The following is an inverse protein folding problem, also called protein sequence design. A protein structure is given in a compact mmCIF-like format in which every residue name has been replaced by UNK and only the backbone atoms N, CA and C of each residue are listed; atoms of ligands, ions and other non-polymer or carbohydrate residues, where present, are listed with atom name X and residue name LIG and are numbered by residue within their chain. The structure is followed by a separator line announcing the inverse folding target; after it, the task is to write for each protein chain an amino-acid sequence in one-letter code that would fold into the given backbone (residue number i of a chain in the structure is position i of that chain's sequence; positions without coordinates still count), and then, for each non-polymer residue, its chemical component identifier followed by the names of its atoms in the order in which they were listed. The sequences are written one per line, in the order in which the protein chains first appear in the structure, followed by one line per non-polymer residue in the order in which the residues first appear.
data_IF_203381392978
#
_entry.id   IF_203381392978
#
_cell.length_a   1.000
_cell.length_b   1.000
_cell.length_c   1.000
_cell.angle_alpha   90.00
_cell.angle_beta   90.00
_cell.angle_gamma   90.00
#
_symmetry.space_group_name_H-M   'P 1'
#
loop_
_entity.id
_entity.type
_entity.pdbx_description
1 polymer ?
#
# COMPACT_ATOMS: atom_id res chain seq x y z
N UNK A 1 -21.10 -5.27 23.65
CA UNK A 1 -19.95 -5.80 22.82
C UNK A 1 -19.95 -4.53 21.69
N UNK A 2 -20.53 -4.23 20.92
CA UNK A 2 -20.06 -3.29 19.90
C UNK A 2 -20.21 -1.68 21.06
N UNK A 3 -20.76 -1.65 21.99
CA UNK A 3 -20.42 -0.45 22.76
C UNK A 3 -19.60 -0.64 23.48
N UNK A 4 -19.17 -1.61 23.82
CA UNK A 4 -18.10 -1.84 24.64
C UNK A 4 -17.13 -1.49 23.69
N UNK A 5 -16.70 -2.21 22.43
CA UNK A 5 -15.56 -0.99 22.38
C UNK A 5 -15.76 0.44 21.38
N UNK A 6 -16.68 0.98 21.74
CA UNK A 6 -16.83 2.88 21.30
C UNK A 6 -16.79 3.28 22.29
N UNK A 7 -16.79 2.68 23.75
CA UNK A 7 -16.75 3.29 25.06
C UNK A 7 -14.81 3.16 25.12
N UNK A 8 -14.06 1.57 25.03
CA UNK A 8 -12.57 1.60 24.57
C UNK A 8 -12.23 2.90 24.16
N UNK A 9 -12.58 2.79 22.78
CA UNK A 9 -11.80 4.22 21.84
C UNK A 9 -12.15 5.27 22.36
N UNK A 10 -13.30 5.68 23.12
CA UNK A 10 -13.54 7.42 23.44
C UNK A 10 -12.22 7.27 25.27
N UNK A 11 -12.59 6.13 25.80
CA UNK A 11 -11.12 6.36 27.25
C UNK A 11 -10.16 6.00 26.52
N UNK A 12 -9.76 5.76 25.60
CA UNK A 12 -8.14 5.89 25.20
C UNK A 12 -8.00 7.28 23.98
N UNK A 13 -8.71 8.13 23.54
CA UNK A 13 -8.93 8.85 22.60
C UNK A 13 -7.64 9.96 22.57
N UNK A 14 -7.38 10.08 23.89
CA UNK A 14 -6.19 11.35 23.94
C UNK A 14 -4.97 10.30 23.94
N UNK A 15 -5.12 9.04 24.27
CA UNK A 15 -3.60 8.61 23.99
C UNK A 15 -3.60 7.92 22.40
N UNK A 16 -4.33 7.38 21.75
CA UNK A 16 -4.61 7.42 20.67
C UNK A 16 -3.99 8.91 19.67
N UNK A 17 -4.84 9.84 20.30
CA UNK A 17 -4.30 11.28 19.55
C UNK A 17 -2.90 11.72 19.56
N UNK A 18 -1.98 11.51 20.86
CA UNK A 18 -0.88 11.69 20.98
C UNK A 18 0.34 10.45 20.42
N UNK A 19 -0.48 9.12 20.12
CA UNK A 19 0.16 8.45 19.09
C UNK A 19 -0.15 8.88 17.70
N UNK A 20 -1.21 9.47 17.76
CA UNK A 20 -1.40 10.34 15.61
C UNK A 20 -0.18 11.20 15.96
N UNK A 21 -0.02 12.43 16.98
CA UNK A 21 0.96 13.33 16.74
C UNK A 21 2.36 12.86 16.54
N UNK A 22 2.67 11.87 17.60
CA UNK A 22 3.82 11.61 17.59
C UNK A 22 4.73 11.02 16.32
N UNK A 23 3.59 10.05 15.46
CA UNK A 23 3.73 9.38 14.29
C UNK A 23 3.72 10.76 12.96
N UNK A 24 2.71 12.08 13.08
CA UNK A 24 2.86 13.47 11.78
C UNK A 24 3.98 13.63 12.34
N UNK A 25 5.06 13.96 13.75
CA UNK A 25 5.61 14.53 14.17
C UNK A 25 7.43 14.00 14.08
N UNK A 26 7.44 13.00 13.69
CA UNK A 26 8.17 11.91 13.36
C UNK A 26 8.58 11.43 11.77
N UNK A 27 8.12 12.14 11.02
CA UNK A 27 8.01 11.54 9.82
C UNK A 27 9.69 10.68 9.18
N UNK A 28 9.31 9.08 8.63
CA UNK A 28 10.18 8.69 8.36
C UNK A 28 10.44 8.21 7.35
N UNK A 29 11.25 8.44 6.48
CA UNK A 29 11.01 7.22 5.17
C UNK A 29 10.51 5.83 5.05
N UNK A 30 10.67 5.49 4.31
CA UNK A 30 10.15 3.94 3.53
C UNK A 30 11.33 2.81 4.17
N UNK A 31 11.48 1.87 4.63
CA UNK A 31 12.13 1.18 5.11
C UNK A 31 13.57 1.89 6.55
N UNK A 32 12.33 2.78 7.07
CA UNK A 32 13.85 3.56 8.29
C UNK A 32 12.01 3.94 8.88
N UNK A 33 11.83 3.46 9.59
CA UNK A 33 10.44 4.03 10.79
C UNK A 33 10.68 3.45 11.79
N UNK A 34 12.02 3.90 12.00
CA UNK A 34 12.65 3.41 13.36
C UNK A 34 11.66 3.80 14.66
N UNK A 35 11.58 5.17 14.64
CA UNK A 35 11.15 5.86 15.56
C UNK A 35 9.33 5.60 15.68
N UNK A 36 8.63 5.33 14.80
CA UNK A 36 7.31 5.52 14.16
C UNK A 36 6.93 4.03 14.56
N UNK A 37 8.17 3.03 14.74
CA UNK A 37 7.94 1.60 14.78
C UNK A 37 8.31 1.11 16.08
N UNK A 38 9.22 2.03 16.88
CA UNK A 38 9.50 1.19 18.43
C UNK A 38 8.55 2.20 19.27
N UNK A 39 7.74 3.09 18.79
CA UNK A 39 6.44 4.10 19.49
C UNK A 39 5.43 3.19 19.38
N UNK A 40 4.96 2.51 18.36
CA UNK A 40 3.80 1.64 18.24
C UNK A 40 3.88 0.42 18.41
N UNK A 41 5.64 0.05 18.63
CA UNK A 41 5.36 -1.68 19.42
C UNK A 41 5.25 -1.02 20.73
N UNK A 42 5.66 -0.67 21.54
CA UNK A 42 5.80 -0.24 22.99
C UNK A 42 4.54 0.03 23.27
N UNK A 43 3.61 1.33 22.24
CA UNK A 43 2.01 1.32 22.55
C UNK A 43 1.20 -0.04 22.63
N UNK A 44 1.26 -0.81 21.92
CA UNK A 44 0.58 -1.81 21.45
C UNK A 44 1.16 -3.12 22.70
N UNK A 45 2.75 -3.14 23.39
CA UNK A 45 2.51 -3.60 24.73
C UNK A 45 1.75 -2.88 25.41
N UNK A 46 1.34 -1.66 25.78
CA UNK A 46 0.53 -1.58 27.58
C UNK A 46 -0.60 -1.95 26.76
N UNK A 47 -0.99 -2.37 25.69
CA UNK A 47 -2.30 -2.82 25.77
C UNK A 47 -2.24 -4.50 25.85
N UNK A 48 -1.42 -5.10 26.43
CA UNK A 48 -1.05 -6.65 26.13
C UNK A 48 -1.33 -7.47 25.07
N UNK A 49 -0.92 -6.64 23.76
CA UNK A 49 -0.21 -7.19 22.68
C UNK A 49 1.39 -8.17 22.78
N UNK A 50 0.79 -9.32 21.90
CA UNK A 50 2.07 -10.27 21.67
C UNK A 50 2.43 -9.92 20.66
N UNK A 51 3.91 -9.38 20.88
CA UNK A 51 4.18 -8.66 19.08
C UNK A 51 6.09 -9.66 19.00
N UNK A 52 6.01 -9.77 17.88
CA UNK A 52 7.19 -10.33 17.77
C UNK A 52 7.69 -8.92 16.56
N UNK A 53 9.24 -8.24 17.02
CA UNK A 53 9.72 -7.65 16.50
C UNK A 53 10.07 -8.04 15.29
N UNK A 54 10.57 -7.09 14.36
CA UNK A 54 11.89 -7.51 13.61
C UNK A 54 11.19 -8.33 12.01
N UNK A 55 9.92 -8.06 12.34
CA UNK A 55 9.04 -9.25 11.29
C UNK A 55 9.09 -9.70 9.88
N UNK A 56 10.21 -11.10 9.82
CA UNK A 56 10.30 -11.67 8.45
C UNK A 56 12.00 -11.02 8.65
N UNK A 57 12.86 -10.51 9.10
CA UNK A 57 13.89 -9.43 8.90
C UNK A 57 13.76 -8.90 8.46
N UNK A 58 12.66 -7.99 8.73
CA UNK A 58 12.63 -6.33 8.09
C UNK A 58 12.74 -5.54 9.35
N UNK A 59 13.16 -4.88 9.34
CA UNK A 59 14.08 -3.97 11.02
C UNK A 59 13.05 -3.36 11.34
N UNK A 60 11.78 -2.60 10.68
CA UNK A 60 10.78 -1.67 11.25
C UNK A 60 9.51 -2.54 11.15
N UNK A 61 9.60 -3.73 10.89
CA UNK A 61 8.40 -4.30 10.34
C UNK A 61 8.10 -5.13 12.01
N UNK A 62 6.33 -5.02 12.44
CA UNK A 62 6.33 -6.29 13.59
C UNK A 62 5.32 -7.17 13.23
N UNK A 63 5.14 -8.10 13.74
CA UNK A 63 4.03 -8.59 14.25
C UNK A 63 2.51 -8.92 15.38
N UNK A 64 1.65 -8.02 15.71
CA UNK A 64 1.37 -8.11 16.76
C UNK A 64 -0.18 -9.12 17.07
N UNK A 65 -0.15 -9.59 17.72
CA UNK A 65 -1.77 -10.38 17.95
C UNK A 65 -2.28 -10.41 19.88
N UNK A 66 -3.44 -10.62 19.58
CA UNK A 66 -4.22 -10.98 21.00
C UNK A 66 -5.42 -11.71 20.82
N UNK A 67 -5.72 -12.92 21.54
CA UNK A 67 -6.38 -13.26 21.73
C UNK A 67 -5.97 -14.75 21.64
N UNK A 68 -6.84 -15.55 21.43
CA UNK A 68 -6.55 -16.96 20.47
C UNK A 68 -7.78 -17.97 20.05
N UNK A 69 -7.16 -18.69 18.61
CA UNK A 69 -8.10 -19.52 17.80
C UNK A 69 -8.84 -18.55 16.88
N UNK A 70 -9.91 -18.82 16.26
CA UNK A 70 -10.28 -18.56 14.86
C UNK A 70 -11.93 -17.84 15.04
N UNK A 71 -12.38 -17.04 14.84
CA UNK A 71 -11.62 -16.44 13.02
C UNK A 71 -10.24 -15.53 13.56
N UNK A 72 -9.59 -15.30 12.61
CA UNK A 72 -8.25 -14.28 12.65
C UNK A 72 -8.70 -13.51 11.88
N UNK A 73 -9.03 -11.96 12.15
CA UNK A 73 -9.05 -10.99 11.77
C UNK A 73 -7.72 -9.91 12.08
N UNK A 74 -7.20 -9.71 10.79
CA UNK A 74 -6.10 -8.63 10.59
C UNK A 74 -6.43 -7.57 10.27
N UNK A 75 -5.62 -6.14 11.20
CA UNK A 75 -5.39 -4.78 9.91
C UNK A 75 -3.92 -5.05 9.77
N UNK A 76 -4.34 -3.84 8.90
CA UNK A 76 -2.54 -3.44 8.36
C UNK A 76 -2.45 -1.96 8.87
N UNK A 77 -1.09 -1.79 8.88
CA UNK A 77 -0.43 -0.95 9.79
C UNK A 77 0.85 0.02 8.72
N UNK A 78 0.55 1.07 8.09
CA UNK A 78 1.45 2.26 7.17
C UNK A 78 1.74 2.96 8.21
N UNK A 79 3.26 3.40 8.03
CA UNK A 79 3.08 4.42 9.21
C UNK A 79 5.02 5.49 8.66
N UNK A 80 5.18 4.73 7.00
CA UNK A 80 6.08 5.18 6.49
C UNK A 80 5.52 6.71 6.18
N UNK A 81 6.78 7.60 5.86
CA UNK A 81 6.09 9.60 5.22
C UNK A 81 6.87 9.56 3.91
N UNK A 82 6.70 10.64 3.26
CA UNK A 82 7.59 11.08 2.14
C UNK A 82 8.46 11.86 2.40
N UNK A 83 9.67 11.74 1.85
CA UNK A 83 10.48 12.28 2.12
C UNK A 83 10.67 13.80 2.25
N UNK A 84 11.14 14.73 3.15
CA UNK A 84 10.96 15.89 3.42
C UNK A 84 9.79 16.60 3.23
N UNK A 85 8.64 15.78 2.68
CA UNK A 85 7.30 16.86 2.84
C UNK A 85 6.57 15.89 3.67
N UNK A 86 6.70 14.63 4.65
CA UNK A 86 6.04 14.17 5.55
C UNK A 86 4.82 13.57 5.25
N UNK A 87 3.98 13.42 5.86
CA UNK A 87 2.32 12.20 6.47
C UNK A 87 1.86 12.81 4.84
N UNK A 88 1.90 13.44 3.67
CA UNK A 88 0.86 14.01 2.96
C UNK A 88 0.45 13.13 2.55
N UNK A 89 -0.05 12.39 2.52
CA UNK A 89 -0.58 11.04 2.37
C UNK A 89 -1.81 10.46 3.65
N UNK A 90 -1.16 10.70 4.59
CA UNK A 90 -1.69 10.59 6.08
C UNK A 90 -1.79 8.98 6.58
N UNK A 91 -0.32 8.46 6.43
CA UNK A 91 -0.27 7.12 7.32
C UNK A 91 -0.31 6.99 8.48
N UNK A 92 0.13 8.39 9.06
CA UNK A 92 0.08 8.60 10.58
C UNK A 92 -1.31 8.03 11.17
N UNK A 93 -2.19 8.53 10.26
CA UNK A 93 -4.01 8.14 10.71
C UNK A 93 -4.33 6.70 10.01
N UNK A 94 -3.82 5.93 9.28
CA UNK A 94 -3.61 4.80 8.02
C UNK A 94 -3.09 3.78 9.77
N UNK A 95 -2.40 4.15 10.27
CA UNK A 95 -1.36 3.65 11.57
C UNK A 95 -2.43 3.96 12.73
N UNK A 96 -2.55 4.78 12.74
CA UNK A 96 -3.56 5.14 14.26
C UNK A 96 -4.94 4.52 14.04
N UNK A 97 -5.85 4.29 12.99
CA UNK A 97 -6.78 3.61 12.83
C UNK A 97 -7.17 2.17 13.11
N UNK A 98 -5.86 1.34 12.60
CA UNK A 98 -5.48 0.52 12.49
C UNK A 98 -5.00 -0.14 13.87
N UNK A 99 -4.46 0.75 14.22
CA UNK A 99 -3.98 0.92 16.11
C UNK A 99 -5.14 0.44 16.64
N UNK A 100 -6.36 1.36 16.52
CA UNK A 100 -7.16 1.29 17.64
C UNK A 100 -8.21 0.47 17.60
N UNK A 101 -8.22 0.41 15.90
CA UNK A 101 -9.41 -1.03 15.52
C UNK A 101 -8.81 -2.06 16.67
N UNK A 102 -7.47 -2.75 16.24
CA UNK A 102 -6.94 -3.93 16.74
C UNK A 102 -7.42 -3.85 18.61
N UNK A 103 -6.54 -2.58 18.87
CA UNK A 103 -6.85 -2.72 20.43
C UNK A 103 -8.32 -2.85 21.32
N UNK A 104 -9.02 -1.97 20.74
CA UNK A 104 -10.57 -2.04 20.61
C UNK A 104 -11.33 -3.15 20.61
N UNK A 105 -11.24 -4.09 19.24
CA UNK A 105 -11.42 -5.70 19.53
C UNK A 105 -10.28 -6.07 20.28
N UNK A 106 -9.30 -6.46 21.15
CA UNK A 106 -8.47 -7.26 21.72
C UNK A 106 -9.37 -6.58 23.01
N UNK A 107 -9.81 -5.60 23.58
CA UNK A 107 -9.98 -5.57 24.99
C UNK A 107 -11.18 -6.36 24.90
N UNK A 108 -12.07 -6.73 23.94
CA UNK A 108 -13.45 -7.40 24.17
C UNK A 108 -12.88 -9.13 23.62
N UNK A 109 -11.61 -9.29 23.09
CA UNK A 109 -11.56 -10.63 22.41
C UNK A 109 -11.33 -11.82 23.52
N UNK A 110 -11.35 -11.80 24.72
CA UNK A 110 -11.15 -12.62 25.54
C UNK A 110 -13.02 -13.50 25.67
N UNK A 111 -13.61 -12.28 26.08
CA UNK A 111 -15.33 -12.33 25.83
C UNK A 111 -15.61 -13.10 24.42
N UNK A 112 -15.75 -13.14 23.17
CA UNK A 112 -16.05 -13.63 21.89
C UNK A 112 -15.06 -14.74 21.06
N UNK A 113 -13.94 -15.16 21.59
CA UNK A 113 -13.23 -15.84 20.96
C UNK A 113 -12.40 -14.83 20.04
N UNK A 114 -11.63 -16.07 19.08
CA UNK A 114 -11.12 -15.48 17.83
C UNK A 114 -9.72 -14.87 17.84
N UNK A 115 -8.90 -14.19 16.99
CA UNK A 115 -7.57 -13.13 17.45
C UNK A 115 -7.94 -12.01 16.47
N UNK A 116 -7.31 -10.80 17.57
CA UNK A 116 -6.89 -9.89 17.07
C UNK A 116 -5.81 -9.23 16.46
N UNK A 117 -4.96 -9.07 15.24
CA UNK A 117 -4.12 -9.22 14.94
C UNK A 117 -3.89 -7.38 14.32
N UNK A 118 -2.34 -7.61 14.00
CA UNK A 118 -1.80 -6.14 13.45
C UNK A 118 -0.42 -5.95 12.93
N UNK A 119 -0.08 -6.04 11.82
CA UNK A 119 0.91 -6.34 11.30
C UNK A 119 1.23 -4.85 10.34
N UNK A 120 2.72 -4.26 11.33
CA UNK A 120 3.01 -3.49 10.68
C UNK A 120 3.65 -3.86 9.47
N UNK A 121 3.71 -2.95 8.59
CA UNK A 121 4.22 -2.91 7.07
C UNK A 121 4.40 -1.48 6.40
N UNK A 122 6.36 -1.59 6.80
CA UNK A 122 6.89 -0.74 6.32
C UNK A 122 6.78 -0.28 4.83
N UNK A 123 7.59 0.74 4.45
CA UNK A 123 8.29 1.11 3.09
C UNK A 123 6.69 1.33 1.68
N UNK A 124 5.41 1.36 2.18
CA UNK A 124 4.47 1.48 1.12
C UNK A 124 5.07 2.45 0.12
N UNK A 125 5.32 3.89 0.59
CA UNK A 125 5.76 4.47 -0.92
C UNK A 125 7.12 4.04 -2.35
N UNK A 126 7.55 2.43 -1.61
CA UNK A 126 8.30 1.58 -2.24
C UNK A 126 8.07 0.59 -2.81
N UNK A 127 6.75 0.37 -2.80
CA UNK A 127 6.30 -0.86 -3.19
C UNK A 127 5.58 -1.50 -2.24
N UNK A 128 6.14 -1.22 -1.23
CA UNK A 128 5.02 -1.92 0.21
C UNK A 128 6.20 -3.51 0.65
N UNK A 129 5.60 -3.95 1.60
CA UNK A 129 6.16 -5.28 1.79
C UNK A 129 5.08 -6.16 1.86
N UNK A 130 3.74 -5.85 1.53
CA UNK A 130 2.78 -6.69 1.51
C UNK A 130 2.51 -8.03 0.71
N UNK A 131 3.24 -7.27 -0.39
CA UNK A 131 3.76 -9.03 -1.45
C UNK A 131 4.17 -9.29 -0.78
N UNK A 132 5.82 -9.42 -0.43
CA UNK A 132 6.77 -10.26 0.28
C UNK A 132 6.17 -11.19 1.32
N UNK A 133 5.06 -10.23 2.28
CA UNK A 133 4.31 -11.22 3.23
C UNK A 133 3.44 -11.77 2.90
N UNK A 134 2.84 -11.81 1.57
CA UNK A 134 2.02 -13.02 0.63
C UNK A 134 2.98 -13.97 0.51
N UNK A 135 3.99 -13.95 -0.49
CA UNK A 135 4.95 -14.55 -0.81
C UNK A 135 5.22 -15.22 -0.10
N UNK A 136 5.75 -15.37 1.34
CA UNK A 136 6.30 -15.96 2.81
C UNK A 136 4.97 -16.68 3.43
N UNK A 137 3.65 -16.64 2.91
CA UNK A 137 2.24 -17.48 3.25
C UNK A 137 1.75 -16.61 4.91
N UNK A 138 2.30 -15.67 4.64
CA UNK A 138 1.44 -14.80 6.16
C UNK A 138 0.45 -14.56 6.10
N UNK A 139 -0.41 -14.38 5.12
CA UNK A 139 -1.84 -14.81 5.01
C UNK A 139 -2.47 -15.99 5.09
N UNK A 140 -1.75 -17.24 4.97
CA UNK A 140 -2.25 -18.59 4.43
C UNK A 140 -3.44 -18.75 6.03
N UNK A 141 -3.36 -18.31 7.14
CA UNK A 141 -3.73 -18.32 8.30
C UNK A 141 -4.54 -17.60 8.94
N UNK A 142 -5.40 -16.62 8.06
CA UNK A 142 -6.12 -15.20 8.48
C UNK A 142 -7.23 -15.12 7.76
N UNK A 143 -8.15 -15.12 8.56
CA UNK A 143 -9.39 -15.15 8.13
C UNK A 143 -10.58 -14.01 7.09
N UNK A 144 -9.62 -12.39 7.60
CA UNK A 144 -9.75 -11.29 6.68
C UNK A 144 -8.89 -10.08 7.48
N UNK A 145 -8.68 -9.45 6.03
CA UNK A 145 -7.92 -8.59 6.19
C UNK A 145 -8.79 -7.26 6.16
N UNK A 146 -8.02 -5.71 6.83
CA UNK A 146 -9.30 -4.60 6.69
C UNK A 146 -7.86 -3.58 6.88
N UNK A 147 -8.12 -2.79 6.46
CA UNK A 147 -7.26 -1.14 6.39
C UNK A 147 -8.48 -0.15 6.00
N UNK A 148 -8.44 0.92 6.58
CA UNK A 148 -8.91 2.25 6.16
C UNK A 148 -7.49 3.19 5.55
N UNK A 149 -7.77 4.24 5.23
CA UNK A 149 -7.18 5.49 4.46
C UNK A 149 -7.77 6.74 4.52
N UNK A 150 -7.18 7.55 5.06
CA UNK A 150 -7.54 8.86 5.67
C UNK A 150 -7.66 9.58 4.10
N UNK A 151 -9.13 10.52 3.75
CA UNK A 151 -9.14 10.69 2.28
C UNK A 151 -10.03 12.33 2.27
N UNK A 152 -10.19 13.43 1.56
CA UNK A 152 -11.36 13.99 1.28
C UNK A 152 -12.88 13.61 0.87
N UNK A 153 -13.03 12.29 1.06
CA UNK A 153 -14.37 11.98 1.10
C UNK A 153 -14.51 10.87 1.80
N UNK A 154 -15.65 10.55 2.50
CA UNK A 154 -15.48 9.41 2.99
C UNK A 154 -16.63 8.32 1.67
N UNK A 155 -15.73 6.64 1.51
CA UNK A 155 -16.01 6.57 0.14
C UNK A 155 -16.05 4.55 0.83
N UNK A 156 -16.16 3.59 -0.16
CA UNK A 156 -16.59 2.61 0.15
C UNK A 156 -15.32 1.94 -0.90
N UNK A 157 -15.05 0.82 -0.58
CA UNK A 157 -13.77 0.15 -0.41
C UNK A 157 -13.95 0.31 -1.90
N UNK A 158 -12.79 0.49 -3.31
CA UNK A 158 -13.26 0.18 -4.55
C UNK A 158 -11.93 -0.77 -5.13
N UNK A 159 -11.12 -0.24 -6.00
CA UNK A 159 -10.17 -1.07 -6.74
C UNK A 159 -9.05 -0.18 -6.40
N UNK A 160 -7.37 -0.78 -7.12
CA UNK A 160 -6.18 0.25 -7.31
C UNK A 160 -6.22 -0.13 -9.05
N UNK A 161 -5.10 0.49 -9.22
CA UNK A 161 -4.07 0.22 -10.56
C UNK A 161 -2.87 -1.09 -9.90
N UNK A 162 -2.65 -1.69 -11.16
CA UNK A 162 -1.42 -2.48 -10.98
C UNK A 162 -0.54 -1.88 -11.71
N UNK A 163 0.80 -2.15 -10.52
CA UNK A 163 2.23 -1.26 -10.90
C UNK A 163 3.33 -2.30 -11.22
N UNK A 164 4.30 -2.32 -12.28
CA UNK A 164 5.39 -3.07 -12.56
C UNK A 164 5.99 -2.11 -12.59
N UNK A 165 6.87 -1.80 -11.82
CA UNK A 165 8.51 -1.08 -11.62
C UNK A 165 9.29 -1.54 -12.14
N UNK A 166 10.18 -1.38 -13.58
CA UNK A 166 10.89 -1.89 -13.92
C UNK A 166 12.65 -1.16 -14.10
N UNK A 167 13.46 -1.61 -13.66
CA UNK A 167 14.41 -0.94 -14.07
C UNK A 167 15.24 -1.71 -15.61
N UNK A 168 16.07 -1.26 -16.61
CA UNK A 168 16.47 -1.47 -17.81
C UNK A 168 18.06 -0.75 -17.53
N UNK A 169 18.75 -1.38 -17.80
CA UNK A 169 20.60 -1.09 -17.36
C UNK A 169 20.61 -2.05 -18.88
N UNK A 170 21.28 -0.94 -20.19
CA UNK A 170 21.91 -1.70 -21.50
C UNK A 170 23.88 -1.23 -21.15
N UNK A 171 24.35 -1.62 -21.24
CA UNK A 171 25.96 -2.57 -21.23
C UNK A 171 26.84 -2.04 -22.69
N UNK A 172 27.52 -1.37 -23.09
CA UNK A 172 27.86 -0.79 -23.91
C UNK A 172 29.46 -0.80 -23.87
N UNK A 173 30.09 -0.45 -25.04
CA UNK A 173 31.92 0.27 -24.84
C UNK A 173 32.42 1.19 -23.97
N UNK A 174 32.88 1.09 -23.29
CA UNK A 174 33.48 2.78 -23.06
C UNK A 174 34.74 2.87 -24.05
N UNK A 175 34.90 4.38 -23.77
CA UNK A 175 36.16 4.82 -24.17
C UNK A 175 36.04 6.45 -24.76
N UNK A 176 37.40 7.31 -25.29
CA UNK A 176 36.77 8.44 -25.68
C UNK A 176 36.45 8.97 -26.98
N UNK A 177 35.24 9.36 -27.21
CA UNK A 177 34.25 9.60 -27.85
C UNK A 177 35.07 9.46 -29.46
N UNK A 178 36.16 10.73 -29.61
CA UNK A 178 36.59 10.91 -30.85
C UNK A 178 37.40 9.57 -31.12
N UNK A 179 37.74 8.54 -30.56
CA UNK A 179 38.35 7.32 -31.17
C UNK A 179 37.66 6.14 -31.00
N UNK A 180 36.42 6.26 -31.07
CA UNK A 180 35.55 5.43 -31.46
C UNK A 180 34.19 5.26 -32.07
N UNK A 181 34.39 6.56 -33.26
CA UNK A 181 33.32 6.93 -34.14
C UNK A 181 32.06 6.04 -34.38
N UNK A 182 32.76 4.31 -34.63
CA UNK A 182 31.81 3.77 -35.08
C UNK A 182 31.12 2.68 -34.23
N UNK A 183 31.00 2.85 -32.98
CA UNK A 183 30.49 2.01 -31.92
C UNK A 183 29.18 2.73 -31.06
N UNK A 184 28.31 1.98 -31.50
CA UNK A 184 26.91 2.50 -30.35
C UNK A 184 27.20 2.04 -29.13
N UNK A 185 26.86 3.49 -28.24
CA UNK A 185 26.99 3.41 -26.79
C UNK A 185 25.59 2.92 -25.87
N UNK A 186 25.55 2.70 -24.91
CA UNK A 186 24.47 2.21 -23.83
C UNK A 186 23.69 2.87 -23.99
N UNK A 187 23.88 4.40 -23.69
CA UNK A 187 22.77 5.34 -24.30
C UNK A 187 22.19 5.36 -25.64
N UNK A 188 22.30 4.89 -26.59
CA UNK A 188 22.60 4.78 -28.26
C UNK A 188 20.86 4.15 -27.75
N UNK A 189 21.14 2.21 -27.19
CA UNK A 189 20.50 2.04 -26.93
C UNK A 189 18.87 2.50 -26.36
N UNK A 190 19.10 3.35 -24.99
CA UNK A 190 18.12 3.35 -24.63
C UNK A 190 16.93 4.63 -25.25
N UNK A 191 17.85 5.37 -25.80
CA UNK A 191 17.31 6.63 -26.76
C UNK A 191 16.33 5.44 -27.38
N UNK A 192 16.75 4.63 -27.89
CA UNK A 192 16.03 3.89 -29.09
C UNK A 192 15.28 3.49 -28.90
N UNK A 193 15.31 2.89 -27.77
CA UNK A 193 14.02 1.93 -26.44
C UNK A 193 13.41 3.22 -26.15
N UNK A 194 13.16 4.51 -25.60
CA UNK A 194 12.49 4.97 -25.37
C UNK A 194 11.46 5.75 -26.90
N UNK A 195 12.40 5.93 -28.21
CA UNK A 195 11.66 6.24 -29.23
C UNK A 195 10.89 5.40 -29.74
N UNK A 196 11.19 4.05 -29.64
CA UNK A 196 10.14 2.85 -30.54
C UNK A 196 9.34 2.99 -29.57
N UNK A 197 9.57 2.46 -27.88
CA UNK A 197 8.36 2.94 -27.07
C UNK A 197 7.56 3.38 -27.18
N UNK A 198 7.46 5.13 -27.54
CA UNK A 198 6.38 6.12 -27.75
C UNK A 198 6.13 6.41 -29.01
N UNK A 199 6.50 5.45 -29.93
CA UNK A 199 5.79 5.08 -31.42
C UNK A 199 4.87 3.89 -31.57
N UNK A 200 5.49 3.09 -30.26
CA UNK A 200 4.37 1.64 -29.91
C UNK A 200 2.91 2.10 -29.08
N UNK A 201 3.27 2.89 -28.07
CA UNK A 201 2.59 3.82 -27.28
C UNK A 201 0.75 4.01 -27.92
N UNK A 202 0.40 3.99 -29.14
CA UNK A 202 -0.29 4.21 -29.82
C UNK A 202 -1.13 2.78 -29.81
N UNK A 203 -0.68 1.57 -29.99
CA UNK A 203 -1.03 0.14 -29.45
C UNK A 203 -1.26 0.14 -28.30
N UNK A 204 -1.06 0.28 -27.77
CA UNK A 204 -1.18 -0.03 -26.37
C UNK A 204 -2.71 0.27 -25.61
N UNK A 205 -3.55 -0.53 -24.97
CA UNK A 205 -4.86 0.23 -24.20
C UNK A 205 -4.67 1.19 -23.48
N UNK A 206 -6.11 2.20 -23.92
CA UNK A 206 -6.01 3.40 -23.51
C UNK A 206 -5.57 3.45 -21.92
N UNK A 207 -5.76 1.99 -21.07
CA UNK A 207 -5.64 2.32 -19.43
C UNK A 207 -4.53 1.75 -18.94
N UNK A 208 -3.29 2.39 -19.98
CA UNK A 208 -2.38 1.63 -20.16
C UNK A 208 -1.52 2.88 -19.80
N UNK A 209 -0.27 2.98 -19.13
CA UNK A 209 0.56 4.32 -18.52
C UNK A 209 1.54 3.97 -18.75
N UNK A 210 2.52 4.59 -19.19
CA UNK A 210 4.07 4.53 -18.94
C UNK A 210 4.70 5.42 -18.51
N UNK A 211 5.49 5.92 -17.04
CA UNK A 211 5.72 6.74 -16.54
C UNK A 211 7.62 6.32 -16.68
N UNK A 212 8.25 7.28 -17.47
CA UNK A 212 9.59 7.05 -17.26
C UNK A 212 10.80 7.72 -16.91
N UNK A 213 12.20 7.48 -16.25
CA UNK A 213 13.00 8.50 -16.18
C UNK A 213 14.23 7.75 -17.03
N UNK A 214 15.31 8.74 -17.03
CA UNK A 214 17.17 8.03 -17.80
C UNK A 214 17.47 8.54 -16.24
N UNK A 215 18.00 7.52 -15.37
CA UNK A 215 18.41 7.44 -14.23
C UNK A 215 19.92 7.30 -14.56
N UNK A 216 20.75 7.12 -15.62
CA UNK A 216 22.19 7.10 -16.04
C UNK A 216 22.11 7.02 -17.30
N UNK A 217 22.90 8.31 -17.71
CA UNK A 217 23.14 8.48 -19.45
C UNK A 217 24.39 8.32 -19.53
N UNK A 218 25.62 8.60 -18.42
CA UNK A 218 27.07 9.18 -18.81
C UNK A 218 27.23 10.01 -17.71
N UNK A 219 28.62 10.45 -18.50
CA UNK A 219 29.47 11.78 -17.26
C UNK A 219 29.99 13.09 -18.03
N UNK A 220 29.81 12.76 -19.46
CA UNK A 220 30.34 13.38 -19.85
C UNK A 220 30.39 12.83 -21.48
N UNK A 221 30.72 13.68 -22.88
CA UNK A 221 30.27 14.00 -24.08
C UNK A 221 31.66 13.17 -24.36
N UNK A 222 32.96 13.53 -23.98
CA UNK A 222 34.18 13.42 -24.14
C UNK A 222 34.44 11.67 -24.12
N UNK A 223 33.39 10.80 -22.66
CA UNK A 223 33.69 9.69 -22.50
C UNK A 223 32.41 8.86 -23.13
N UNK A 224 32.44 7.68 -23.94
CA UNK A 224 31.47 6.75 -24.13
C UNK A 224 30.82 6.37 -22.68
N UNK A 225 29.30 6.21 -22.87
CA UNK A 225 28.80 5.74 -21.70
C UNK A 225 29.03 4.26 -21.53
N UNK A 226 29.56 3.50 -20.81
CA UNK A 226 29.58 2.10 -20.51
C UNK A 226 28.48 1.59 -19.96
N UNK A 227 27.57 2.45 -19.49
CA UNK A 227 26.04 1.55 -18.51
C UNK A 227 25.42 2.84 -18.59
N UNK A 228 23.97 2.61 -19.11
CA UNK A 228 22.95 3.78 -19.33
C UNK A 228 21.72 3.04 -18.36
N UNK A 229 21.00 3.65 -17.75
CA UNK A 229 19.81 2.83 -16.75
C UNK A 229 18.51 4.09 -17.15
N UNK A 230 17.12 3.08 -17.35
CA UNK A 230 16.14 3.76 -16.80
C UNK A 230 15.16 3.26 -16.24
N UNK A 231 14.02 4.07 -15.92
CA UNK A 231 13.22 2.96 -14.40
C UNK A 231 11.82 3.68 -15.35
N UNK A 232 10.64 2.64 -15.21
CA UNK A 232 9.57 2.38 -15.80
C UNK A 232 8.42 2.43 -14.39
N UNK A 233 7.52 3.12 -14.69
CA UNK A 233 6.52 2.62 -14.10
C UNK A 233 5.32 2.09 -15.29
N UNK A 234 5.31 0.96 -15.11
CA UNK A 234 3.81 0.46 -16.17
C UNK A 234 2.79 0.30 -15.06
N UNK A 235 1.80 1.35 -15.02
CA UNK A 235 0.36 1.36 -15.26
C UNK A 235 -0.77 1.04 -15.42
N UNK A 236 -1.68 -0.11 -15.36
CA UNK A 236 -2.64 0.07 -16.17
C UNK A 236 -4.14 -0.77 -14.45
N UNK A 237 -5.28 -1.10 -15.33
CA UNK A 237 -6.12 -1.03 -14.62
C UNK A 237 -6.39 -2.69 -13.69
N UNK A 238 -5.31 -3.53 -14.46
CA UNK A 238 -4.92 -4.92 -13.76
C UNK A 238 -3.81 -5.39 -14.15
N UNK A 239 -3.34 -6.47 -13.50
CA UNK A 239 -2.15 -6.89 -13.41
C UNK A 239 -1.73 -7.70 -14.89
N UNK A 240 -3.14 -8.30 -15.31
CA UNK A 240 -2.95 -8.59 -16.97
C UNK A 240 -2.27 -7.66 -17.72
N UNK A 241 -3.16 -6.82 -18.12
CA UNK A 241 -2.79 -5.43 -18.99
C UNK A 241 -1.43 -5.15 -18.23
N UNK A 242 -1.24 -4.72 -17.52
CA UNK A 242 0.46 -4.04 -16.80
C UNK A 242 1.36 -5.50 -17.50
N UNK A 243 0.89 -6.78 -17.31
CA UNK A 243 1.95 -7.88 -17.52
C UNK A 243 2.22 -7.98 -19.21
N UNK A 244 0.66 -7.60 -19.85
CA UNK A 244 1.12 -7.39 -21.34
C UNK A 244 1.88 -5.64 -21.72
N UNK A 245 1.79 -5.22 -21.16
CA UNK A 245 2.94 -3.67 -21.45
C UNK A 245 3.97 -4.52 -21.03
N UNK A 246 4.89 -4.72 -20.01
CA UNK A 246 5.98 -5.44 -19.41
C UNK A 246 6.69 -5.88 -20.77
N UNK A 247 5.63 -7.07 -21.04
CA UNK A 247 6.24 -8.37 -22.17
C UNK A 247 6.65 -7.39 -23.50
N UNK A 248 5.98 -6.31 -23.55
CA UNK A 248 5.93 -5.99 -24.93
C UNK A 248 7.24 -4.56 -24.52
N UNK A 249 7.42 -4.38 -23.76
CA UNK A 249 8.46 -3.48 -23.01
C UNK A 249 9.89 -4.33 -23.48
N UNK A 250 9.79 -5.74 -22.82
CA UNK A 250 10.97 -6.47 -23.20
C UNK A 250 11.07 -6.73 -24.40
N UNK A 251 9.96 -6.93 -25.27
CA UNK A 251 10.55 -7.31 -26.54
C UNK A 251 11.08 -6.08 -27.06
N UNK A 252 11.08 -5.14 -26.85
CA UNK A 252 11.69 -3.41 -27.92
C UNK A 252 12.56 -3.85 -26.97
N UNK A 253 12.92 -3.91 -25.59
CA UNK A 253 14.85 -3.84 -25.66
C UNK A 253 15.62 -5.18 -26.19
N UNK A 254 15.03 -6.18 -25.83
CA UNK A 254 15.79 -7.47 -26.58
C UNK A 254 15.98 -7.37 -27.97
N UNK A 255 15.35 -6.55 -28.88
CA UNK A 255 15.14 -6.30 -30.37
C UNK A 255 16.23 -4.95 -30.61
N UNK A 256 15.84 -3.57 -29.62
CA UNK A 256 17.27 -2.72 -29.63
C UNK A 256 18.50 -3.62 -29.46
N UNK A 257 18.85 -4.23 -28.19
CA UNK A 257 19.92 -4.86 -28.06
C UNK A 257 20.55 -5.62 -28.88
N UNK A 258 19.57 -6.17 -29.69
CA UNK A 258 20.09 -7.03 -30.80
C UNK A 258 20.50 -6.37 -32.46
N UNK A 259 20.02 -5.26 -32.57
CA UNK A 259 20.02 -4.43 -33.65
C UNK A 259 21.51 -3.80 -33.59
N UNK A 260 21.65 -3.13 -32.49
CA UNK A 260 22.99 -2.54 -32.19
C UNK A 260 24.24 -2.97 -31.29
N UNK A 261 23.66 -4.31 -30.88
CA UNK A 261 24.80 -5.44 -30.46
C UNK A 261 25.32 -5.08 -29.05
N UNK A 262 24.40 -4.00 -27.90
CA UNK A 262 24.79 -4.19 -27.15
C UNK A 262 23.99 -5.08 -25.84
N UNK A 263 24.27 -5.42 -24.93
CA UNK A 263 23.93 -5.91 -23.80
C UNK A 263 22.86 -5.66 -22.58
N UNK A 264 21.85 -5.40 -22.45
CA UNK A 264 20.95 -5.16 -21.00
C UNK A 264 20.61 -6.48 -20.44
N UNK A 265 20.17 -6.05 -19.28
CA UNK A 265 19.60 -6.32 -18.07
C UNK A 265 18.28 -5.66 -17.89
N UNK A 266 17.12 -6.52 -17.48
CA UNK A 266 15.86 -5.86 -17.14
C UNK A 266 15.44 -6.78 -15.62
N UNK A 267 15.20 -5.77 -14.73
CA UNK A 267 15.06 -6.04 -13.29
C UNK A 267 13.72 -4.98 -12.43
N UNK A 268 12.99 -5.97 -11.76
CA UNK A 268 12.31 -4.92 -11.03
C UNK A 268 13.14 -4.01 -10.04
N UNK A 269 12.90 -2.70 -9.66
CA UNK A 269 13.74 -2.27 -8.50
C UNK A 269 12.97 -1.78 -7.39
N UNK A 270 11.72 -2.31 -7.27
CA UNK A 270 10.67 -2.14 -6.32
C UNK A 270 9.41 -3.37 -6.57
N UNK A 271 9.01 -3.86 -5.58
CA UNK A 271 8.20 -5.11 -5.18
C UNK A 271 6.64 -4.42 -6.91
N UNK A 272 6.78 -5.21 -7.45
CA UNK A 272 5.34 -4.72 -8.05
C UNK A 272 3.80 -5.21 -7.33
N UNK A 273 3.01 -3.95 -7.83
CA UNK A 273 1.45 -4.13 -7.06
C UNK A 273 0.64 -4.67 -7.80
N UNK A 274 0.18 -5.75 -7.52
CA UNK A 274 -1.65 -6.03 -8.12
C UNK A 274 -2.48 -4.61 -7.90
N UNK A 275 -3.40 -5.18 -8.74
CA UNK A 275 -5.17 -4.04 -8.22
C UNK A 275 -5.57 -5.05 -7.18
N UNK A 276 -6.16 -4.09 -6.35
CA UNK A 276 -6.96 -4.41 -5.00
C UNK A 276 -8.56 -4.98 -6.00
N UNK A 277 -8.79 -6.41 -5.39
CA UNK A 277 -10.06 -7.09 -5.27
C UNK A 277 -10.29 -7.02 -4.15
N UNK A 278 -11.51 -5.93 -3.96
CA UNK A 278 -12.05 -5.64 -2.95
C UNK A 278 -13.20 -6.72 -2.70
N UNK A 279 -13.14 -7.26 -1.63
CA UNK A 279 -14.49 -8.08 -0.79
C UNK A 279 -16.04 -6.97 -0.81
N UNK A 280 -16.94 -7.78 -1.38
CA UNK A 280 -18.11 -6.28 -1.66
C UNK A 280 -19.03 -6.85 -0.27
N UNK A 281 -19.11 -8.05 0.12
CA UNK A 281 -19.78 -8.39 1.32
C UNK A 281 -19.36 -7.89 2.61
N UNK A 282 -17.83 -7.92 2.71
CA UNK A 282 -16.97 -7.81 3.49
C UNK A 282 -17.17 -5.60 3.74
N UNK A 283 -17.25 -5.30 2.37
CA UNK A 283 -17.02 -3.90 2.27
C UNK A 283 -18.65 -2.89 2.92
N UNK A 284 -19.69 -3.98 2.40
CA UNK A 284 -21.00 -3.41 2.89
C UNK A 284 -21.49 -3.30 4.56
N UNK A 285 -20.89 -4.60 5.24
CA UNK A 285 -20.50 -4.67 6.26
C UNK A 285 -19.88 -3.67 6.93
N UNK A 286 -19.16 -3.06 6.69
CA UNK A 286 -17.90 -2.04 7.33
C UNK A 286 -18.67 -0.83 7.25
N UNK A 287 -19.52 -0.81 6.03
CA UNK A 287 -20.07 0.44 5.31
C UNK A 287 -21.35 0.82 6.83
N UNK A 288 -22.18 0.00 6.76
CA UNK A 288 -22.90 -0.47 7.61
C UNK A 288 -22.86 -0.18 8.86
N UNK A 289 -21.36 -0.60 9.76
CA UNK A 289 -21.07 -0.12 11.10
C UNK A 289 -20.81 1.16 10.74
N UNK A 290 -19.98 1.56 9.70
CA UNK A 290 -19.23 3.02 9.92
C UNK A 290 -20.94 4.12 9.90
N UNK A 291 -21.88 3.33 9.45
CA UNK A 291 -23.12 4.55 9.36
C UNK A 291 -23.95 3.92 10.68
N UNK A 292 -23.81 3.53 11.67
CA UNK A 292 -24.10 3.13 13.14
C UNK A 292 -22.91 3.79 13.56
N UNK A 293 -21.82 4.16 13.64
CA UNK A 293 -21.22 4.88 14.20
C UNK A 293 -20.70 7.03 14.00
N UNK A 294 -22.02 7.24 13.14
CA UNK A 294 -22.20 8.08 12.70
C UNK A 294 -21.62 9.13 11.44
N UNK A 295 -21.24 7.75 10.64
CA UNK A 295 -20.79 8.52 9.14
C UNK A 295 -21.93 8.01 8.55
N UNK A 296 -23.12 8.46 8.03
CA UNK A 296 -23.55 8.44 6.94
C UNK A 296 -23.97 8.74 5.63
N UNK A 297 -23.11 9.94 5.18
CA UNK A 297 -22.53 10.14 3.73
C UNK A 297 -21.27 9.00 3.45
N UNK A 298 -21.57 8.09 3.02
CA UNK A 298 -20.51 7.27 2.12
C UNK A 298 -21.09 7.33 0.51
N UNK A 299 -19.98 7.73 -0.15
CA UNK A 299 -19.94 7.75 -1.59
C UNK A 299 -19.27 6.21 -2.13
N UNK A 300 -19.73 6.09 -3.27
CA UNK A 300 -19.61 5.00 -4.42
C UNK A 300 -18.01 4.63 -4.24
N UNK A 301 -17.66 3.22 -4.65
CA UNK A 301 -16.38 2.73 -4.33
C UNK A 301 -15.61 3.59 -5.52
N UNK A 302 -14.50 3.97 -4.11
CA UNK A 302 -12.98 4.65 -5.14
C UNK A 302 -12.02 3.77 -5.72
N UNK A 303 -11.98 4.01 -7.10
CA UNK A 303 -11.23 3.75 -7.75
C UNK A 303 -9.94 4.32 -7.88
N UNK A 304 -8.64 4.11 -7.17
CA UNK A 304 -6.95 4.74 -7.24
C UNK A 304 -6.80 4.83 -8.19
N UNK A 305 -5.99 5.66 -9.02
CA UNK A 305 -4.87 5.27 -10.02
C UNK A 305 -3.41 4.93 -9.16
N UNK A 306 -3.27 4.69 -8.65
CA UNK A 306 -2.11 4.57 -7.48
C UNK A 306 -1.79 3.44 -7.06
N UNK A 307 -0.72 2.49 -7.69
CA UNK A 307 -0.89 1.25 -6.81
C UNK A 307 -1.34 0.91 -5.49
N UNK A 308 -1.46 0.16 -4.96
CA UNK A 308 -1.55 -0.21 -3.41
C UNK A 308 -0.96 -1.76 -2.92
N UNK A 309 -0.20 -1.64 -2.14
CA UNK A 309 0.21 -3.25 -1.95
C UNK A 309 -0.73 -4.16 -1.15
N UNK A 310 -1.65 -3.42 -0.46
CA UNK A 310 -2.85 -4.41 0.00
C UNK A 310 -3.22 -5.25 -1.37
N UNK A 311 -3.19 -4.88 -2.67
CA UNK A 311 -4.03 -5.76 -3.37
C UNK A 311 -3.17 -7.09 -3.83
N UNK A 312 -1.61 -7.23 -3.86
CA UNK A 312 -1.44 -9.04 -3.32
C UNK A 312 -2.10 -9.34 -2.16
N UNK A 313 -2.85 -9.26 -1.13
CA UNK A 313 -2.94 -9.52 0.19
C UNK A 313 -4.23 -9.73 -0.49
N UNK A 314 -5.28 -8.99 -1.13
CA UNK A 314 -6.37 -9.21 -1.76
C UNK A 314 -6.87 -10.34 -2.45
N UNK A 315 -5.44 -10.94 -3.00
CA UNK A 315 -5.71 -12.72 -3.89
C UNK A 315 -5.27 -14.00 -3.07
N UNK A 316 -5.86 -13.38 -1.55
CA UNK A 316 -4.51 -14.63 -0.80
C UNK A 316 -5.88 -14.83 0.17
N UNK A 317 -6.87 -13.46 0.46
CA UNK A 317 -7.48 -13.34 1.79
C UNK A 317 -8.76 -12.70 1.47
N UNK A 318 -9.56 -12.28 2.03
CA UNK A 318 -10.80 -11.35 1.85
C UNK A 318 -10.57 -9.64 2.40
N UNK A 319 -10.17 -8.99 1.74
CA UNK A 319 -9.92 -7.72 2.06
C UNK A 319 -10.59 -6.27 1.70
N UNK A 320 -10.29 -5.06 2.32
CA UNK A 320 -10.74 -3.75 2.02
C UNK A 320 -9.98 -2.65 2.43
N UNK A 321 -10.09 -1.61 1.56
CA UNK A 321 -9.29 -0.76 2.01
C UNK A 321 -10.43 0.59 1.79
N UNK A 322 -11.24 1.04 2.33
CA UNK A 322 -12.49 1.82 2.01
C UNK A 322 -11.81 3.36 2.59
N UNK A 323 -12.33 4.40 2.23
CA UNK A 323 -11.80 5.82 2.49
C UNK A 323 -12.93 6.26 3.95
N UNK A 324 -12.22 7.25 4.06
CA UNK A 324 -12.78 8.36 5.42
C UNK A 324 -12.33 10.01 5.15
N UNK A 325 -12.88 10.61 5.40
CA UNK A 325 -12.53 11.63 4.91
C UNK A 325 -12.26 12.69 6.51
N UNK A 326 -11.17 13.43 6.39
CA UNK A 326 -10.59 14.29 7.50
C UNK A 326 -10.96 15.46 7.42
N UNK A 327 -11.73 16.24 6.72
CA UNK A 327 -11.35 17.51 6.45
C UNK A 327 -13.02 17.89 5.45
N UNK A 328 -13.27 19.27 6.00
CA UNK A 328 -14.57 19.67 5.46
C UNK A 328 -14.12 20.99 4.03
N UNK A 329 -12.82 21.50 4.28
CA UNK A 329 -12.11 22.15 3.86
C UNK A 329 -12.12 21.47 2.23
N UNK A 330 -13.08 22.35 1.05
CA UNK A 330 -12.94 21.45 -0.43
C UNK A 330 -12.06 22.34 -0.93
N UNK A 331 -11.27 23.14 -0.33
CA UNK A 331 -10.19 24.06 -1.00
C UNK A 331 -8.50 22.80 -1.06
N UNK A 332 -8.75 22.03 -0.09
CA UNK A 332 -7.68 20.98 0.51
C UNK A 332 -7.63 20.37 -0.76
N UNK A 333 -6.30 19.75 -1.15
CA UNK A 333 -5.85 18.89 -1.99
C UNK A 333 -4.80 17.55 -1.58
N UNK A 334 -5.53 16.32 -2.05
CA UNK A 334 -5.03 14.92 -1.49
C UNK A 334 -3.54 15.04 -1.89
N UNK A 335 -2.75 14.40 -1.08
CA UNK A 335 -1.18 14.26 -1.13
C UNK A 335 -0.35 15.92 -0.97
N UNK A 336 -1.39 16.91 -0.68
CA UNK A 336 -0.72 18.06 -0.09
C UNK A 336 -0.44 17.99 1.50
N UNK A 337 0.75 19.42 1.80
CA UNK A 337 1.34 19.66 2.85
C UNK A 337 0.03 20.23 3.57
N UNK A 338 -1.00 20.56 2.98
CA UNK A 338 -1.97 21.15 4.14
C UNK A 338 -2.80 19.67 4.18
N UNK A 339 -3.02 18.79 3.71
CA UNK A 339 -3.81 17.58 3.82
C UNK A 339 -3.13 16.86 4.76
N UNK A 340 -1.84 16.84 4.84
CA UNK A 340 -0.78 16.00 6.03
C UNK A 340 -1.40 16.98 7.18
N UNK A 341 -1.19 18.02 7.34
CA UNK A 341 -1.39 19.21 8.55
C UNK A 341 -2.90 19.04 9.35
N UNK A 342 -3.65 18.84 7.99
CA UNK A 342 -5.21 18.15 8.39
C UNK A 342 -5.71 17.14 9.32
N UNK A 343 -4.03 15.67 9.06
CA UNK A 343 -4.35 14.37 9.96
C UNK A 343 -4.37 14.61 11.41
N UNK A 344 -3.86 15.68 11.61
CA UNK A 344 -3.22 16.30 13.37
C UNK A 344 -4.59 17.09 13.88
N UNK A 345 -5.77 17.19 12.91
CA UNK A 345 -6.63 18.01 13.40
C UNK A 345 -7.62 17.33 14.53
N UNK A 346 -8.54 17.64 14.95
CA UNK A 346 -9.52 17.44 16.20
C UNK A 346 -11.02 16.70 15.43
N UNK A 347 -11.25 16.83 13.89
CA UNK A 347 -11.66 16.70 13.14
C UNK A 347 -11.89 14.83 12.90
N UNK A 348 -10.47 15.12 12.09
CA UNK A 348 -9.70 13.80 11.65
C UNK A 348 -10.16 12.95 12.72
N UNK A 349 -9.44 13.00 13.91
CA UNK A 349 -9.36 12.39 14.96
C UNK A 349 -10.07 11.90 15.22
N UNK A 350 -11.53 12.65 15.21
CA UNK A 350 -12.49 12.30 15.23
C UNK A 350 -13.37 11.44 14.51
N UNK A 351 -13.10 11.04 12.86
CA UNK A 351 -13.24 10.47 12.13
C UNK A 351 -12.54 9.25 11.90
N UNK A 352 -11.31 9.58 12.42
CA UNK A 352 -10.43 8.19 12.88
C UNK A 352 -11.02 7.93 13.88
N UNK A 353 -11.44 7.62 14.75
CA UNK A 353 -12.35 7.36 15.93
C UNK A 353 -13.51 6.44 15.60
N UNK A 354 -14.11 6.97 14.52
CA UNK A 354 -15.72 6.81 14.16
C UNK A 354 -15.24 5.26 12.98
N UNK A 355 -13.83 5.55 12.74
CA UNK A 355 -13.58 4.55 11.24
C UNK A 355 -12.85 2.78 12.37
N UNK A 356 -12.06 3.67 13.23
CA UNK A 356 -11.64 2.44 14.10
C UNK A 356 -12.86 1.83 14.59
N UNK A 357 -13.83 2.23 15.11
CA UNK A 357 -14.81 1.82 15.49
C UNK A 357 -15.73 0.72 14.69
N UNK A 358 -15.63 1.05 13.52
CA UNK A 358 -16.36 0.35 12.58
C UNK A 358 -15.48 -0.53 11.97
N UNK A 359 -14.35 -0.72 11.53
CA UNK A 359 -13.72 -1.64 11.90
C UNK A 359 -13.85 -3.18 12.67
N UNK A 360 -13.12 -2.56 14.21
CA UNK A 360 -13.47 -3.43 15.24
C UNK A 360 -14.88 -3.81 15.42
N UNK A 361 -15.99 -3.40 15.06
CA UNK A 361 -17.16 -3.52 15.05
C UNK A 361 -17.78 -4.81 13.90
N UNK A 362 -16.96 -4.35 13.47
CA UNK A 362 -17.00 -5.30 11.45
C UNK A 362 -16.51 -6.95 11.92
N UNK A 363 -15.21 -6.68 12.39
CA UNK A 363 -14.53 -7.58 13.00
C UNK A 363 -15.48 -8.43 14.18
N UNK A 364 -15.70 -7.76 15.15
CA UNK A 364 -16.76 -8.58 16.02
C UNK A 364 -17.90 -9.27 15.45
N UNK A 365 -18.66 -9.02 14.36
CA UNK A 365 -19.81 -9.17 13.97
C UNK A 365 -19.41 -10.49 12.79
N UNK A 366 -18.01 -10.59 12.42
CA UNK A 366 -17.53 -11.61 11.88
C UNK A 366 -17.18 -12.56 12.72
N UNK A 367 -16.76 -12.28 13.89
CA UNK A 367 -16.19 -13.40 14.78
C UNK A 367 -17.83 -13.87 15.43
N UNK A 368 -18.89 -13.37 15.75
CA UNK A 368 -19.90 -13.23 16.33
C UNK A 368 -20.94 -14.52 15.72
N UNK A 369 -21.05 -13.62 14.42
CA UNK A 369 -22.34 -13.97 13.56
C UNK A 369 -21.24 -15.33 12.23
N UNK A 370 -20.87 -16.55 12.30
CA UNK A 370 -20.41 -17.24 11.67
C UNK A 370 -20.71 -17.29 9.65
N UNK A 371 -22.05 -17.09 9.85
CA UNK A 371 -22.71 -17.29 8.47
C UNK A 371 -22.10 -15.67 7.81
N UNK A 372 -22.00 -14.52 8.62
CA UNK A 372 -21.24 -13.36 7.85
C UNK A 372 -20.13 -13.70 7.22
N UNK A 373 -18.96 -14.62 7.97
CA UNK A 373 -17.63 -14.50 7.87
C UNK A 373 -18.04 -15.53 6.40
N UNK A 374 -19.29 -16.93 6.25
CA UNK A 374 -18.89 -17.74 5.41
C UNK A 374 -19.37 -16.93 3.72
N UNK A 375 -19.77 -15.69 4.30
CA UNK A 375 -20.72 -15.34 3.01
C UNK A 375 -19.57 -14.30 2.29
N UNK A 376 -18.85 -13.66 3.13
CA UNK A 376 -17.48 -13.32 3.06
C UNK A 376 -16.71 -14.50 2.05
N UNK A 377 -16.26 -15.20 2.95
CA UNK A 377 -15.41 -16.47 1.99
C UNK A 377 -15.89 -16.98 0.75
N UNK A 378 -17.03 -16.67 0.82
CA UNK A 378 -17.80 -17.63 -0.11
C UNK A 378 -17.67 -16.99 -1.89
N UNK A 379 -18.28 -15.30 -1.38
CA UNK A 379 -17.73 -14.59 -2.56
C UNK A 379 -16.06 -14.58 -2.91
N UNK A 380 -15.28 -14.60 -2.04
CA UNK A 380 -13.67 -14.12 -2.40
C UNK A 380 -13.03 -16.06 -2.91
N UNK A 381 -13.63 -17.17 -2.63
CA UNK A 381 -13.28 -18.36 -3.32
C UNK A 381 -14.52 -18.30 -4.92
N UNK A 382 -15.11 -17.94 -4.80
CA UNK A 382 -15.91 -16.97 -6.01
C UNK A 382 -15.39 -16.30 -7.40
N UNK A 383 -14.69 -15.65 -6.82
CA UNK A 383 -13.62 -14.83 -7.99
C UNK A 383 -12.73 -15.28 -8.54
N UNK A 384 -12.19 -16.32 -7.67
CA UNK A 384 -11.24 -17.31 -8.37
C UNK A 384 -11.40 -18.47 -9.24
N UNK A 385 -12.71 -18.80 -9.25
CA UNK A 385 -13.36 -19.99 -9.83
C UNK A 385 -13.88 -19.34 -11.04
#
# INVERSE_FOLDING_TARGET
MKQEIISYLHEHYDELFELNKYLYTNPEPSYKEFKCYDYITNFLSTHNFNIQKNFLDLETSFYASKGNGYPKICFLCEYDAVPEEGHITGHNLVATTSIAASIALGNIIDKIGGTSILIGCPGEYLGGTKSIMVKQGIFDDIDVVMMTHPDLTTCESGTSSAIIPLKINFIGNSGLSFLNNDVYTSLDALLLTFNILNALLKGFPKEVEINSILSQGGYTPLMLPLESEAKFYIRANNTEMATLAENKLREIVKDVSNLIHVKHTISLYEPPNEELLTNRTLNRLFCHNLKENGEITIGAPKNVHSGLSIGAVSRKVPCIHPYYRITEDASIKYGSKAFGDCTISKFAMDQCIKASAALASTAFDLIEKNYLLSEVKEEFYNVFK
#
